data_IF_977328224097
#
_entry.id   IF_977328224097
#
_cell.length_a   1.000
_cell.length_b   1.000
_cell.length_c   1.000
_cell.angle_alpha   90.00
_cell.angle_beta   90.00
_cell.angle_gamma   90.00
#
_symmetry.space_group_name_H-M   'P 1'
#
loop_
_entity.id
_entity.type
_entity.pdbx_description
1 polymer ?
#
# COMPACT_ATOMS: atom_id res chain seq x y z
N UNK A 1 17.48 -3.65 2.71
CA UNK A 1 16.84 -5.08 3.06
C UNK A 1 16.81 -5.78 2.03
N UNK A 2 18.16 -6.89 1.75
CA UNK A 2 18.72 -7.98 0.65
C UNK A 2 17.87 -8.92 0.17
N UNK A 3 16.83 -9.13 -0.94
CA UNK A 3 16.23 -9.57 -0.95
C UNK A 3 16.86 -10.68 -1.68
N UNK A 4 16.24 -12.42 -1.24
CA UNK A 4 17.22 -13.26 -1.71
C UNK A 4 16.32 -13.87 -2.62
N UNK A 5 16.46 -14.63 -4.08
CA UNK A 5 15.57 -15.71 -5.19
C UNK A 5 15.40 -16.86 -3.97
N UNK A 6 13.96 -16.91 -3.89
CA UNK A 6 13.41 -17.66 -3.33
C UNK A 6 13.29 -17.50 -1.88
N UNK A 7 13.39 -16.13 -1.02
CA UNK A 7 13.38 -16.35 0.29
C UNK A 7 12.18 -15.65 0.52
N UNK A 8 11.26 -16.04 1.53
CA UNK A 8 10.17 -15.31 2.15
C UNK A 8 10.27 -13.93 1.89
N UNK A 9 9.09 -12.95 1.54
CA UNK A 9 9.22 -11.53 1.71
C UNK A 9 9.11 -10.58 2.45
N UNK A 10 8.95 -11.35 4.02
CA UNK A 10 8.39 -11.07 4.73
C UNK A 10 7.88 -11.93 6.35
N UNK A 11 7.41 -11.42 6.82
CA UNK A 11 6.73 -12.16 8.06
C UNK A 11 5.18 -11.82 7.89
N UNK A 12 3.90 -12.61 8.09
CA UNK A 12 2.72 -12.35 8.32
C UNK A 12 2.65 -11.38 9.00
N UNK A 13 1.80 -10.40 9.48
CA UNK A 13 1.10 -9.41 10.07
C UNK A 13 0.28 -9.67 11.32
N UNK A 14 1.34 -9.45 12.35
CA UNK A 14 0.85 -9.94 13.60
C UNK A 14 -1.20 -9.73 13.37
N UNK A 15 -1.75 -10.11 14.54
CA UNK A 15 -3.38 -9.76 14.37
C UNK A 15 -3.51 -8.62 15.05
N UNK A 16 -4.89 -7.85 14.49
CA UNK A 16 -4.86 -6.88 15.12
C UNK A 16 -3.84 -5.55 14.62
N UNK A 17 -2.68 -5.67 13.87
CA UNK A 17 -2.29 -4.71 13.49
C UNK A 17 -2.15 -3.61 12.08
N UNK A 18 -3.55 -3.91 11.68
CA UNK A 18 -4.78 -3.34 10.27
C UNK A 18 -6.04 -2.73 10.98
N UNK A 19 -6.28 -2.04 10.70
CA UNK A 19 -7.70 -1.00 11.40
C UNK A 19 -8.72 -1.38 9.84
N UNK A 20 -8.23 -1.96 9.29
CA UNK A 20 -9.13 -1.67 7.93
C UNK A 20 -8.30 -2.90 6.54
N UNK A 21 -8.89 -3.12 5.74
CA UNK A 21 -8.34 -4.10 4.52
C UNK A 21 -9.63 -3.31 3.17
N UNK A 22 -8.45 -3.11 2.07
CA UNK A 22 -8.83 -2.63 1.35
C UNK A 22 -8.47 -2.91 -0.16
N UNK A 23 -9.59 -3.86 -0.94
CA UNK A 23 -8.67 -5.09 -1.72
C UNK A 23 -8.79 -3.70 -3.28
N UNK A 24 -9.09 -2.42 -3.42
CA UNK A 24 -9.11 -1.95 -4.71
C UNK A 24 -9.10 -0.41 -4.80
N UNK A 25 -8.28 0.41 -5.29
CA UNK A 25 -8.11 1.54 -5.35
C UNK A 25 -9.38 2.49 -4.67
N UNK A 26 -10.46 1.68 -5.20
CA UNK A 26 -11.61 2.83 -5.08
C UNK A 26 -11.90 2.44 -3.65
N UNK A 27 -11.79 1.71 -2.99
CA UNK A 27 -12.43 1.11 -1.56
C UNK A 27 -11.21 1.75 -1.01
N UNK A 28 -9.54 1.74 -0.80
CA UNK A 28 -8.84 2.50 -0.18
C UNK A 28 -9.53 4.44 -0.33
N UNK A 29 -9.88 4.47 -1.37
CA UNK A 29 -10.03 6.29 -1.55
C UNK A 29 -11.49 6.24 -0.50
N UNK A 30 -11.97 5.42 -0.78
CA UNK A 30 -13.52 5.71 0.19
C UNK A 30 -13.13 5.70 1.66
N UNK A 31 -12.37 4.53 1.89
CA UNK A 31 -12.27 4.72 3.41
C UNK A 31 -11.07 6.01 4.21
N UNK A 32 -10.21 6.46 3.26
CA UNK A 32 -9.41 7.87 3.87
C UNK A 32 -10.46 8.87 3.46
N UNK A 33 -10.84 9.24 2.65
CA UNK A 33 -12.01 10.18 2.66
C UNK A 33 -13.02 10.01 3.50
N UNK A 34 -13.42 8.65 3.76
CA UNK A 34 -14.46 8.51 5.09
C UNK A 34 -13.47 9.21 6.73
N UNK A 35 -12.62 8.13 6.69
CA UNK A 35 -11.61 8.85 8.21
C UNK A 35 -11.55 10.37 7.72
N UNK A 36 -10.94 11.07 6.82
CA UNK A 36 -10.44 12.52 6.61
C UNK A 36 -12.19 13.27 7.27
N UNK A 37 -13.01 12.88 6.16
CA UNK A 37 -14.70 13.56 6.57
C UNK A 37 -14.61 13.45 7.95
N UNK A 38 -14.43 12.64 8.88
CA UNK A 38 -14.74 12.50 10.83
C UNK A 38 -13.94 13.16 11.53
N UNK A 39 -12.48 13.60 10.75
CA UNK A 39 -11.57 14.26 11.75
C UNK A 39 -10.75 12.84 12.20
N UNK A 40 -11.11 11.83 11.95
CA UNK A 40 -9.85 10.93 12.85
C UNK A 40 -8.73 10.33 12.44
N UNK A 41 -8.09 9.96 13.24
CA UNK A 41 -6.70 9.44 13.00
C UNK A 41 -6.98 8.03 11.72
N UNK A 42 -6.03 8.39 10.39
CA UNK A 42 -5.55 7.45 9.83
C UNK A 42 -5.62 6.39 10.23
N UNK A 43 -6.69 5.53 10.15
CA UNK A 43 -5.94 3.95 10.22
C UNK A 43 -4.88 3.49 9.48
N UNK A 44 -4.27 2.24 10.05
CA UNK A 44 -3.25 1.82 9.46
C UNK A 44 -4.19 0.74 8.42
N UNK A 45 -4.25 0.56 7.17
CA UNK A 45 -5.27 0.16 6.05
C UNK A 45 -3.89 -1.06 5.60
N UNK A 46 -4.80 -2.04 5.09
CA UNK A 46 -3.92 -3.33 4.35
C UNK A 46 -4.48 -2.79 2.73
N UNK A 47 -3.24 -3.21 2.28
CA UNK A 47 -3.98 -3.45 0.48
C UNK A 47 -3.90 -4.81 -0.01
N UNK A 48 -5.20 -5.46 -0.05
CA UNK A 48 -4.84 -7.36 -0.80
C UNK A 48 -4.56 -6.59 -2.40
N UNK A 49 -4.91 -5.67 -3.15
CA UNK A 49 -5.67 -5.50 -4.64
C UNK A 49 -5.32 -3.91 -5.06
N UNK A 50 -5.70 -4.15 -6.01
CA UNK A 50 -5.64 -2.28 -6.85
C UNK A 50 -4.21 -2.40 -7.42
N UNK A 51 -4.04 -0.62 -7.43
CA UNK A 51 -2.57 -0.26 -8.21
C UNK A 51 -1.60 0.23 -6.82
N UNK A 52 -0.89 -0.38 -6.70
CA UNK A 52 -0.17 0.10 -5.35
C UNK A 52 0.50 1.36 -5.74
N UNK A 53 1.31 1.64 -6.96
CA UNK A 53 2.19 2.89 -7.37
C UNK A 53 0.93 4.42 -6.82
N UNK A 54 -0.03 3.85 -7.36
CA UNK A 54 -1.76 4.45 -7.53
C UNK A 54 -1.86 5.11 -6.18
N UNK A 55 -1.39 3.64 -5.07
CA UNK A 55 -2.30 4.36 -4.12
C UNK A 55 -1.47 4.95 -3.31
N UNK A 56 0.21 4.55 -3.55
CA UNK A 56 0.55 5.71 -2.95
C UNK A 56 0.95 7.15 -3.14
N UNK A 57 -0.09 7.60 -3.95
CA UNK A 57 0.62 8.62 -4.45
C UNK A 57 1.16 8.67 -5.99
N UNK A 58 1.43 7.69 -6.82
CA UNK A 58 2.35 8.10 -7.95
C UNK A 58 3.45 8.60 -7.86
N UNK A 59 3.86 8.30 -6.96
CA UNK A 59 5.59 8.95 -6.15
C UNK A 59 6.58 8.84 -7.39
N UNK A 60 7.81 9.72 -7.45
CA UNK A 60 8.17 10.20 -8.46
C UNK A 60 9.27 8.90 -8.69
N UNK A 61 9.60 8.84 -10.37
CA UNK A 61 10.74 8.03 -11.10
C UNK A 61 9.63 6.60 -11.46
N UNK A 62 8.48 6.30 -11.09
CA UNK A 62 7.18 5.60 -12.18
C UNK A 62 8.31 4.86 -13.04
N UNK A 63 8.02 4.51 -14.21
CA UNK A 63 8.79 3.66 -15.27
C UNK A 63 10.17 4.21 -15.61
N UNK A 64 10.60 4.87 -15.61
CA UNK A 64 12.23 5.52 -15.66
C UNK A 64 12.98 4.72 -15.03
N UNK A 65 12.60 4.83 -13.75
CA UNK A 65 13.27 3.84 -12.73
C UNK A 65 13.48 2.36 -12.77
N UNK A 66 12.61 1.62 -13.69
CA UNK A 66 12.69 0.56 -14.27
C UNK A 66 13.82 0.39 -15.31
N UNK A 67 13.78 1.33 -15.88
CA UNK A 67 14.82 1.49 -17.12
C UNK A 67 16.10 1.90 -17.06
N UNK A 68 16.27 2.75 -15.53
CA UNK A 68 17.61 2.83 -15.43
C UNK A 68 18.65 1.47 -15.53
N UNK A 69 18.62 0.53 -16.08
CA UNK A 69 19.77 -0.22 -16.36
C UNK A 69 19.98 -1.21 -17.80
N UNK A 70 21.17 0.04 -18.67
CA UNK A 70 21.83 -0.13 -19.20
C UNK A 70 23.00 0.43 -19.44
#
# INVERSE_FOLDING_TARGET
MTIERGQDWGIPAPPGSLGEIASSNAELRELVETQHLKGEPHSIIGLTGGDLWKALGAPSGGRERLDSSA
#
